data_IF_015918891392
#
_entry.id   IF_015918891392
#
_cell.length_a   1.000
_cell.length_b   1.000
_cell.length_c   1.000
_cell.angle_alpha   90.00
_cell.angle_beta   90.00
_cell.angle_gamma   90.00
#
_symmetry.space_group_name_H-M   'P 1'
#
loop_
_entity.id
_entity.type
_entity.pdbx_description
1 polymer ?
#
# COMPACT_ATOMS: atom_id res chain seq x y z
N UNK A 1 1.24 2.43 -8.41
CA UNK A 1 -0.02 3.11 -8.33
C UNK A 1 -0.09 4.74 -7.25
N UNK A 2 -0.36 5.46 -7.61
CA UNK A 2 -0.28 6.90 -6.93
C UNK A 2 -1.84 7.42 -6.89
N UNK A 3 -2.17 7.25 -5.29
CA UNK A 3 -3.51 7.98 -5.71
C UNK A 3 -3.68 9.78 -5.96
N UNK A 4 -5.06 10.03 -6.26
CA UNK A 4 -5.14 11.43 -6.04
C UNK A 4 -4.05 12.05 -4.55
N UNK A 5 -4.18 13.21 -4.20
CA UNK A 5 -3.78 14.24 -3.33
C UNK A 5 -4.71 13.96 -2.24
N UNK A 6 -4.94 13.86 -1.12
CA UNK A 6 -5.91 14.08 -0.20
C UNK A 6 -5.15 15.09 0.71
N UNK A 7 -5.90 16.01 1.49
CA UNK A 7 -5.89 17.17 1.96
C UNK A 7 -6.12 17.16 3.62
N UNK A 8 -6.32 15.91 3.73
CA UNK A 8 -6.54 15.86 5.63
C UNK A 8 -5.87 16.03 6.43
N UNK A 9 -5.66 16.79 7.23
CA UNK A 9 -5.49 17.51 8.77
C UNK A 9 -5.09 15.68 9.57
N UNK A 10 -6.16 15.15 9.87
CA UNK A 10 -6.43 13.78 10.64
C UNK A 10 -5.55 12.89 10.25
N UNK A 11 -5.20 11.55 11.42
CA UNK A 11 -4.84 10.41 10.40
C UNK A 11 -6.05 9.60 9.85
N UNK A 12 -5.37 8.84 8.92
CA UNK A 12 -6.48 8.25 7.94
C UNK A 12 -5.80 6.53 8.50
N UNK A 13 -6.68 5.34 7.89
CA UNK A 13 -6.44 4.11 8.04
C UNK A 13 -6.74 3.43 6.56
N UNK A 14 -5.65 3.43 5.55
CA UNK A 14 -5.85 2.48 4.60
C UNK A 14 -5.84 1.50 4.33
N UNK A 15 -7.29 1.00 3.81
CA UNK A 15 -7.33 -0.87 3.65
C UNK A 15 -7.69 -0.96 2.62
N UNK A 16 -7.45 -2.42 2.15
CA UNK A 16 -7.05 -2.81 0.73
C UNK A 16 -7.35 -4.50 0.59
N UNK A 17 -7.31 -5.36 -0.37
CA UNK A 17 -7.54 -6.74 -0.44
C UNK A 17 -6.23 -6.14 -1.08
N UNK A 18 -5.30 -7.76 -1.21
CA UNK A 18 -4.10 -8.06 -2.04
C UNK A 18 -4.06 -9.21 -1.80
N UNK A 19 -3.25 -9.80 -3.27
CA UNK A 19 -3.26 -11.17 -3.64
C UNK A 19 -1.10 -11.29 -4.12
N UNK A 20 -0.48 -11.79 -3.69
CA UNK A 20 0.48 -11.96 -4.73
C UNK A 20 0.70 -13.24 -4.42
N UNK A 21 1.25 -13.91 -5.91
CA UNK A 21 1.77 -15.38 -5.86
C UNK A 21 2.29 -15.36 -7.60
N UNK A 22 3.18 -16.74 -7.25
CA UNK A 22 4.25 -17.02 -8.60
C UNK A 22 4.35 -18.65 -8.34
N UNK A 23 5.62 -19.08 -9.22
CA UNK A 23 6.23 -19.73 -9.03
C UNK A 23 7.51 -19.91 -8.18
N UNK A 24 7.70 -21.15 -7.41
CA UNK A 24 8.83 -21.49 -6.46
C UNK A 24 10.31 -21.12 -6.50
N UNK A 25 10.55 -20.51 -5.93
CA UNK A 25 11.93 -19.43 -6.21
C UNK A 25 12.23 -18.18 -7.40
N UNK A 26 10.36 -18.17 -6.74
CA UNK A 26 10.32 -16.07 -7.56
C UNK A 26 9.84 -15.10 -6.03
N UNK A 27 10.40 -14.19 -6.29
CA UNK A 27 9.37 -12.87 -5.38
C UNK A 27 9.04 -12.01 -5.73
N UNK A 28 8.34 -11.61 -4.59
CA UNK A 28 7.19 -10.61 -4.93
C UNK A 28 6.96 -9.99 -3.84
N UNK A 29 6.85 -8.12 -3.48
CA UNK A 29 6.72 -7.37 -2.80
C UNK A 29 6.20 -6.18 -3.04
N UNK A 30 4.71 -6.20 -2.57
CA UNK A 30 4.14 -4.83 -1.94
C UNK A 30 4.21 -4.28 -1.41
N UNK A 31 4.35 -3.26 -1.04
CA UNK A 31 4.09 -2.51 -0.46
C UNK A 31 3.63 -0.82 -0.46
N UNK A 32 3.11 -0.50 0.99
CA UNK A 32 2.43 1.13 0.80
C UNK A 32 2.83 2.09 1.37
N UNK A 33 3.52 3.26 1.02
CA UNK A 33 4.19 4.63 1.18
C UNK A 33 3.61 5.62 1.12
N UNK A 34 3.81 6.26 2.10
CA UNK A 34 2.96 8.12 1.71
C UNK A 34 4.04 8.96 0.71
N UNK A 35 3.41 10.03 -0.31
CA UNK A 35 4.62 11.02 -0.68
C UNK A 35 3.84 12.43 -0.46
N UNK A 36 4.33 12.85 0.24
CA UNK A 36 3.50 14.66 0.33
C UNK A 36 3.82 15.31 -1.14
N UNK A 37 2.72 15.90 -1.48
CA UNK A 37 2.47 17.00 -2.77
C UNK A 37 3.70 17.52 -3.07
N UNK A 38 4.81 17.36 -4.10
CA UNK A 38 5.99 18.03 -4.23
C UNK A 38 7.41 17.64 -3.71
N UNK A 39 6.82 16.23 -2.78
CA UNK A 39 8.45 15.96 -2.11
C UNK A 39 8.50 14.20 -2.73
N UNK A 40 9.93 13.67 -2.05
CA UNK A 40 9.94 12.65 -2.90
C UNK A 40 9.05 11.53 -1.94
N UNK A 41 8.66 9.96 -2.54
CA UNK A 41 8.24 9.17 -1.58
C UNK A 41 8.83 8.63 -0.35
N UNK A 42 8.11 8.65 0.77
CA UNK A 42 8.61 8.80 2.35
C UNK A 42 9.08 7.52 2.41
N UNK A 43 8.82 7.10 3.99
CA UNK A 43 9.45 5.56 4.17
C UNK A 43 8.14 4.51 3.97
N UNK A 44 8.53 3.16 3.86
CA UNK A 44 7.46 2.28 3.74
C UNK A 44 6.73 2.21 5.10
N UNK A 45 5.39 2.10 4.44
CA UNK A 45 4.37 2.02 5.60
C UNK A 45 3.79 0.65 5.78
N UNK A 46 3.89 -0.21 4.74
CA UNK A 46 3.16 -1.41 5.62
C UNK A 46 4.00 -2.16 4.10
N UNK A 47 4.50 -3.48 4.02
CA UNK A 47 4.59 -4.37 2.79
C UNK A 47 4.65 -6.05 3.88
N UNK A 48 4.58 -6.22 2.52
CA UNK A 48 4.29 -7.86 2.57
C UNK A 48 4.72 -8.28 1.71
N UNK A 49 5.54 -9.70 1.54
CA UNK A 49 6.04 -10.20 0.27
C UNK A 49 5.77 -11.94 0.32
N UNK A 50 4.74 -11.95 1.47
CA UNK A 50 4.76 -13.65 1.47
C UNK A 50 3.53 -13.94 0.61
N UNK A 51 3.82 -14.94 -0.12
CA UNK A 51 2.94 -16.06 -1.49
C UNK A 51 2.44 -16.84 -0.37
N UNK A 52 0.87 -16.30 -1.12
CA UNK A 52 -0.36 -17.28 -0.58
C UNK A 52 -1.63 -17.20 -1.97
N UNK A 53 -2.04 -18.15 -2.32
CA UNK A 53 -2.64 -18.34 -3.12
C UNK A 53 -4.40 -17.58 -2.94
N UNK A 54 -4.40 -16.85 -2.01
CA UNK A 54 -5.52 -16.09 -1.47
C UNK A 54 -5.61 -14.98 -1.36
N UNK A 55 -6.58 -13.86 -1.42
CA UNK A 55 -6.73 -12.43 -1.58
C UNK A 55 -6.21 -12.63 0.53
N UNK A 56 -5.79 -11.37 0.85
CA UNK A 56 -5.56 -11.36 2.10
C UNK A 56 -6.10 -9.78 2.09
N UNK A 57 -6.02 -9.46 3.45
CA UNK A 57 -6.94 -7.89 3.84
C UNK A 57 -5.51 -7.18 4.43
N UNK A 58 -5.31 -6.43 4.27
CA UNK A 58 -4.00 -4.84 4.55
C UNK A 58 -5.00 -3.72 4.93
N UNK A 59 -3.98 -3.27 6.14
CA UNK A 59 -4.44 -2.20 6.70
C UNK A 59 -2.95 -1.75 6.87
N UNK A 60 -2.98 0.18 6.84
CA UNK A 60 -1.76 0.72 7.17
C UNK A 60 -2.47 2.13 7.62
N UNK A 61 -2.20 2.83 8.62
CA UNK A 61 -1.86 4.12 9.36
C UNK A 61 -1.14 4.80 8.45
N UNK A 62 -1.94 5.97 7.87
CA UNK A 62 -1.12 7.06 7.61
C UNK A 62 -1.46 8.21 8.47
N UNK A 63 -0.16 8.70 8.83
CA UNK A 63 0.03 10.27 9.68
C UNK A 63 -0.80 11.06 8.85
N UNK A 64 -1.25 11.68 9.28
CA UNK A 64 -2.27 13.01 8.99
C UNK A 64 -1.42 14.02 8.94
N UNK A 65 -1.27 15.48 8.20
CA UNK A 65 -0.38 16.59 7.88
C UNK A 65 -0.79 17.96 7.63
N UNK A 66 -0.19 18.65 7.76
CA UNK A 66 -0.54 20.16 6.98
C UNK A 66 -0.61 19.94 5.22
N UNK A 67 0.70 19.36 5.07
CA UNK A 67 0.88 19.18 3.75
C UNK A 67 -0.38 17.65 2.83
N UNK A 68 -0.70 18.03 1.58
CA UNK A 68 -1.40 17.18 1.05
C UNK A 68 -0.81 16.03 0.59
N UNK A 69 -0.68 14.90 0.55
CA UNK A 69 -0.81 13.47 0.41
C UNK A 69 -1.24 12.74 -0.77
N UNK A 70 -0.44 11.82 -1.08
CA UNK A 70 -0.88 10.30 -1.55
C UNK A 70 -0.43 9.11 -0.76
N UNK A 71 -1.21 8.27 -1.23
CA UNK A 71 -0.59 6.92 -0.64
C UNK A 71 -0.41 6.27 -2.40
N UNK A 72 0.76 5.82 -1.90
CA UNK A 72 1.59 4.75 -3.17
C UNK A 72 1.69 3.63 -2.68
N UNK A 73 1.25 2.84 -4.26
CA UNK A 73 1.26 1.25 -3.84
C UNK A 73 2.15 1.13 -4.62
N UNK A 74 3.65 0.00 -4.39
CA UNK A 74 4.99 -0.19 -4.93
C UNK A 74 4.21 -2.07 -5.37
N UNK A 75 4.90 -2.03 -6.50
CA UNK A 75 4.98 -3.55 -6.41
C UNK A 75 6.39 -4.04 -7.35
N UNK A 76 7.22 -4.68 -6.48
CA UNK A 76 8.45 -5.02 -7.20
C UNK A 76 8.16 -6.91 -7.23
N UNK A 77 8.62 -7.35 -8.37
CA UNK A 77 8.44 -8.64 -9.02
C UNK A 77 9.87 -9.47 -9.66
N UNK A 78 10.53 -10.12 -9.03
CA UNK A 78 11.54 -11.00 -9.31
C UNK A 78 11.64 -11.70 -11.01
N UNK A 79 10.48 -12.02 -11.33
CA UNK A 79 10.02 -12.56 -12.79
C UNK A 79 8.81 -12.12 -13.20
N UNK A 80 7.95 -11.73 -14.96
CA UNK A 80 6.74 -11.91 -14.95
C UNK A 80 5.96 -12.55 -14.33
N UNK A 81 6.40 -13.74 -14.36
CA UNK A 81 5.04 -15.16 -13.49
C UNK A 81 5.31 -14.73 -12.39
N UNK A 82 5.18 -13.87 -11.54
CA UNK A 82 4.48 -13.11 -9.98
C UNK A 82 3.64 -12.41 -10.59
N UNK A 83 2.53 -12.30 -9.96
CA UNK A 83 1.16 -11.83 -10.17
C UNK A 83 0.82 -11.01 -8.87
N UNK A 84 0.76 -9.80 -8.68
CA UNK A 84 0.05 -9.07 -7.80
C UNK A 84 -1.00 -8.12 -8.30
N UNK A 85 -2.03 -8.60 -7.20
CA UNK A 85 -3.28 -8.22 -7.17
C UNK A 85 -3.55 -7.01 -5.91
N UNK A 86 -3.99 -5.87 -6.44
CA UNK A 86 -4.65 -4.89 -5.25
C UNK A 86 -6.21 -4.76 -5.61
N UNK A 87 -7.45 -4.58 -4.90
CA UNK A 87 -8.33 -4.57 -5.08
C UNK A 87 -9.05 -3.95 -3.66
N UNK A 88 -10.49 -3.18 -3.73
CA UNK A 88 -11.16 -2.42 -2.76
C UNK A 88 -10.48 -1.45 -2.00
N UNK A 89 -9.76 -0.55 -2.58
CA UNK A 89 -8.69 0.30 -1.91
C UNK A 89 -9.49 1.41 -1.53
N UNK A 90 -9.74 1.14 0.08
CA UNK A 90 -10.83 2.67 1.26
C UNK A 90 -10.08 2.93 1.80
N UNK A 91 -10.13 4.54 1.76
CA UNK A 91 -9.40 5.34 2.70
C UNK A 91 -10.26 5.79 4.17
N UNK A 92 -10.38 5.45 5.29
CA UNK A 92 -11.13 6.16 6.39
C UNK A 92 -10.46 6.97 7.42
N UNK A 93 -11.11 8.04 7.95
CA UNK A 93 -10.27 8.77 9.32
C UNK A 93 -10.60 8.12 10.44
N UNK A 94 -9.14 8.33 10.98
CA UNK A 94 -8.45 7.73 12.06
C UNK A 94 -7.66 6.58 11.65
N UNK A 95 -6.85 5.73 13.07
CA UNK A 95 -6.27 5.44 12.76
C UNK A 95 -6.31 3.84 12.51
N UNK A 96 -5.98 2.58 12.02
CA UNK A 96 -6.39 1.30 11.63
C UNK A 96 -6.38 0.69 13.05
N UNK A 97 -7.79 -0.20 12.79
CA UNK A 97 -7.84 -1.06 14.43
C UNK A 97 -6.57 -1.71 14.62
N UNK A 98 -6.46 -1.73 15.76
CA UNK A 98 -5.35 -3.11 16.22
C UNK A 98 -5.88 -4.63 15.79
#
# INVERSE_FOLDING_TARGET
FVSRPYTNAGDECLKFWYFVNGPSGTTGKLSVARQNVGSQVESNLWSNDIYESAWRYGQVSINGGISAFSAVFQAVRSSSNVVIGIDDIILTLGYCPA
#
